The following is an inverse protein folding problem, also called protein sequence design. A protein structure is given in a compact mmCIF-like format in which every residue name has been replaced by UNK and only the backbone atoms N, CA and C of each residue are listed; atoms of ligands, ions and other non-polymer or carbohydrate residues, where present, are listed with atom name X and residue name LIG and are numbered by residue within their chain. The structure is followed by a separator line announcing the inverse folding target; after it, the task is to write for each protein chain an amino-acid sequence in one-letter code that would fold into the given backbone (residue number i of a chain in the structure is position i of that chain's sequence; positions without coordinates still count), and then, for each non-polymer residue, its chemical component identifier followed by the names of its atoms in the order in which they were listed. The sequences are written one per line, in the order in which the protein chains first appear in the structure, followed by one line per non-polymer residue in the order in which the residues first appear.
data_IF_832872828931
#
_entry.id   IF_832872828931
#
_cell.length_a   1.000
_cell.length_b   1.000
_cell.length_c   1.000
_cell.angle_alpha   90.00
_cell.angle_beta   90.00
_cell.angle_gamma   90.00
#
_symmetry.space_group_name_H-M   'P 1'
#
loop_
_entity.id
_entity.type
_entity.pdbx_description
1 polymer ?
#
# COMPACT_ATOMS: atom_id res chain seq x y z
N UNK A 1 -27.76 -22.30 29.65
CA UNK A 1 -26.60 -21.60 29.92
C UNK A 1 -25.48 -21.72 28.83
N UNK A 2 -24.83 -23.19 28.95
CA UNK A 2 -24.07 -22.96 27.21
C UNK A 2 -24.62 -22.68 25.99
N UNK A 3 -25.89 -23.18 25.89
CA UNK A 3 -26.78 -22.85 24.54
C UNK A 3 -27.16 -21.19 24.30
N UNK A 4 -27.17 -20.79 25.57
CA UNK A 4 -27.34 -19.06 25.31
C UNK A 4 -26.29 -18.33 24.89
N UNK A 5 -25.18 -18.89 25.48
CA UNK A 5 -23.56 -18.51 24.99
C UNK A 5 -23.01 -18.82 23.76
N UNK A 6 -23.31 -19.87 23.27
CA UNK A 6 -23.37 -20.18 22.13
C UNK A 6 -23.70 -19.27 20.78
N UNK A 7 -24.98 -19.07 20.90
CA UNK A 7 -25.88 -18.00 20.02
C UNK A 7 -24.87 -16.83 20.59
N UNK A 8 -24.64 -16.02 21.59
CA UNK A 8 -23.92 -14.92 21.53
C UNK A 8 -23.25 -15.02 20.57
N UNK A 9 -22.52 -15.82 20.84
CA UNK A 9 -20.87 -16.05 19.95
C UNK A 9 -21.25 -16.01 18.66
N UNK A 10 -22.40 -17.01 18.13
CA UNK A 10 -22.45 -16.67 16.77
C UNK A 10 -22.89 -15.78 15.94
N UNK A 11 -23.80 -14.84 17.32
CA UNK A 11 -24.55 -13.71 16.40
C UNK A 11 -23.35 -12.37 16.55
N UNK A 12 -22.23 -12.43 17.63
CA UNK A 12 -20.97 -11.38 17.56
C UNK A 12 -20.05 -12.54 16.10
N UNK A 13 -19.79 -13.30 15.73
CA UNK A 13 -19.20 -13.38 15.07
C UNK A 13 -19.92 -13.15 13.65
N UNK A 14 -21.23 -13.10 13.46
CA UNK A 14 -22.28 -13.05 12.45
C UNK A 14 -22.04 -11.20 12.24
N UNK A 15 -22.65 -10.66 13.37
CA UNK A 15 -22.14 -9.19 13.32
C UNK A 15 -20.60 -8.88 12.95
N UNK A 16 -19.66 -9.14 12.78
CA UNK A 16 -18.54 -9.33 12.74
C UNK A 16 -18.31 -9.32 11.61
N UNK A 17 -18.93 -10.29 10.29
CA UNK A 17 -18.39 -10.68 9.32
C UNK A 17 -19.73 -9.67 8.54
N UNK A 18 -20.31 -8.22 8.32
CA UNK A 18 -20.85 -7.51 8.19
C UNK A 18 -20.38 -6.24 7.78
N UNK A 19 -19.27 -5.97 9.39
CA UNK A 19 -18.41 -4.68 9.08
C UNK A 19 -17.43 -4.22 8.37
N UNK A 20 -17.03 -5.03 7.79
CA UNK A 20 -15.75 -4.81 6.56
C UNK A 20 -15.39 -5.16 5.51
N UNK A 21 -16.56 -5.44 4.95
CA UNK A 21 -16.36 -5.41 3.37
C UNK A 21 -16.24 -4.47 2.80
N UNK A 22 -15.19 -3.84 1.89
CA UNK A 22 -14.80 -2.42 1.12
C UNK A 22 -14.40 -2.97 -0.08
N UNK A 23 -14.66 -2.29 -1.30
CA UNK A 23 -14.26 -2.63 -2.64
C UNK A 23 -13.18 -1.66 -2.85
N UNK A 24 -11.98 -1.89 -3.63
CA UNK A 24 -10.53 -1.44 -4.03
C UNK A 24 -11.34 -0.72 -5.25
N UNK A 25 -10.84 0.74 -5.22
CA UNK A 25 -11.24 1.52 -6.38
C UNK A 25 -10.77 0.89 -7.67
N UNK A 26 -11.03 1.14 -9.12
CA UNK A 26 -11.01 0.48 -10.38
C UNK A 26 -10.82 -0.94 -10.20
N UNK A 27 -10.38 -2.29 -9.65
CA UNK A 27 -10.03 -2.97 -9.60
C UNK A 27 -11.69 -3.92 -8.94
N UNK A 28 -12.59 -3.34 -8.33
CA UNK A 28 -13.55 -3.52 -7.20
C UNK A 28 -13.14 -5.13 -6.58
N UNK A 29 -12.07 -5.04 -5.95
CA UNK A 29 -11.64 -6.39 -5.18
C UNK A 29 -12.22 -5.82 -4.03
N UNK A 30 -12.94 -7.00 -3.02
CA UNK A 30 -13.38 -7.09 -1.72
C UNK A 30 -11.91 -6.76 -0.60
N UNK A 31 -12.06 -6.07 0.09
CA UNK A 31 -11.57 -5.95 1.24
C UNK A 31 -11.90 -6.00 2.48
N UNK A 32 -11.19 -6.32 3.43
CA UNK A 32 -11.42 -6.55 5.27
C UNK A 32 -11.12 -5.15 5.73
N UNK A 33 -12.00 -4.20 5.76
CA UNK A 33 -11.29 -2.81 6.39
C UNK A 33 -12.03 -2.32 7.15
N UNK A 34 -11.55 -2.77 8.33
CA UNK A 34 -12.03 -2.51 10.33
C UNK A 34 -11.62 -1.02 10.85
N UNK A 35 -10.79 -0.17 10.21
CA UNK A 35 -10.48 1.53 10.45
C UNK A 35 -11.59 2.18 9.67
N UNK A 36 -12.07 3.07 10.07
CA UNK A 36 -12.57 3.89 10.04
C UNK A 36 -11.71 4.54 8.94
N UNK A 37 -12.47 5.84 8.01
CA UNK A 37 -12.14 6.60 7.06
C UNK A 37 -11.60 7.98 7.76
N UNK A 38 -11.84 8.41 8.94
CA UNK A 38 -11.03 9.28 9.98
C UNK A 38 -10.25 9.04 10.64
N UNK A 39 -10.22 7.97 11.55
CA UNK A 39 -9.26 7.10 12.21
C UNK A 39 -7.98 6.59 11.01
N UNK A 40 -8.23 6.59 9.91
CA UNK A 40 -6.95 6.41 8.89
C UNK A 40 -6.21 7.98 8.41
N UNK A 41 -7.14 8.66 7.87
CA UNK A 41 -6.74 10.24 8.32
C UNK A 41 -5.95 10.76 8.93
N UNK A 42 -6.23 10.60 10.51
CA UNK A 42 -5.46 11.11 11.18
C UNK A 42 -4.50 10.35 11.92
N UNK A 43 -3.82 8.68 11.31
CA UNK A 43 -3.10 8.30 11.74
C UNK A 43 -2.18 8.70 10.08
N UNK A 44 -2.69 8.77 9.08
CA UNK A 44 -1.98 9.39 8.02
C UNK A 44 -0.75 11.09 8.70
N UNK A 45 -2.15 11.93 8.76
CA UNK A 45 -1.39 12.85 9.15
C UNK A 45 -0.14 12.80 10.42
N UNK A 46 0.22 11.66 11.51
CA UNK A 46 0.47 11.46 12.18
C UNK A 46 1.64 11.22 12.22
N UNK A 47 1.11 10.26 11.19
CA UNK A 47 2.87 9.29 10.46
C UNK A 47 3.73 10.61 9.58
N UNK A 48 2.87 11.49 8.73
CA UNK A 48 3.70 12.76 8.01
C UNK A 48 4.33 13.75 9.41
N UNK A 49 3.66 13.83 10.06
CA UNK A 49 4.44 14.53 10.94
C UNK A 49 5.59 14.18 11.73
N UNK A 50 6.03 12.71 12.06
CA UNK A 50 7.03 11.76 12.74
C UNK A 50 7.77 11.93 11.40
N UNK A 51 7.17 11.20 10.17
CA UNK A 51 8.50 11.80 9.05
C UNK A 51 9.09 13.43 8.74
N UNK A 52 8.32 13.91 8.83
CA UNK A 52 9.07 15.92 8.46
C UNK A 52 10.06 15.64 9.97
N UNK A 53 9.56 15.27 11.20
CA UNK A 53 10.53 15.76 12.26
C UNK A 53 11.43 14.98 12.10
N UNK A 54 12.07 13.60 11.78
CA UNK A 54 13.28 12.72 11.41
C UNK A 54 13.70 12.57 10.07
N UNK A 55 13.07 13.08 9.48
CA UNK A 55 14.01 12.91 7.61
C UNK A 55 14.21 14.53 6.79
N UNK A 56 15.21 14.57 6.59
CA UNK A 56 15.71 15.70 6.09
C UNK A 56 14.91 15.87 4.81
N UNK A 57 14.38 17.26 4.51
CA UNK A 57 13.85 17.54 3.54
C UNK A 57 14.48 18.59 2.20
N UNK A 58 14.73 17.48 1.63
CA UNK A 58 15.48 18.51 0.42
C UNK A 58 14.80 19.72 0.02
N UNK A 59 16.13 20.43 -0.31
CA UNK A 59 16.26 22.04 -0.85
C UNK A 59 16.26 22.25 -2.04
N UNK A 60 16.57 20.90 -3.15
CA UNK A 60 16.76 20.81 -4.42
C UNK A 60 15.56 21.45 -5.12
N UNK A 61 15.45 22.75 -5.42
CA UNK A 61 14.26 23.07 -6.31
C UNK A 61 13.58 22.26 -7.46
N UNK A 62 14.57 21.86 -8.22
CA UNK A 62 14.29 21.07 -9.70
C UNK A 62 13.54 19.72 -9.22
N UNK A 63 14.07 18.89 -8.25
CA UNK A 63 13.30 17.95 -8.02
C UNK A 63 11.96 17.84 -6.96
N UNK A 64 11.97 19.28 -6.13
CA UNK A 64 10.94 19.63 -5.75
C UNK A 64 10.13 20.16 -6.53
N UNK A 65 9.78 20.60 -7.54
CA UNK A 65 9.11 21.39 -8.83
C UNK A 65 8.54 19.96 -9.25
N UNK A 66 9.73 18.80 -9.60
CA UNK A 66 9.40 18.26 -10.67
C UNK A 66 8.20 16.82 -10.00
N UNK A 67 8.33 16.49 -9.04
CA UNK A 67 7.62 15.71 -7.45
C UNK A 67 6.44 16.46 -7.58
N UNK A 68 6.24 17.81 -7.10
CA UNK A 68 5.74 18.43 -6.82
C UNK A 68 4.43 18.69 -8.19
N UNK A 69 4.64 18.88 -9.44
CA UNK A 69 3.78 18.98 -10.72
C UNK A 69 3.21 17.78 -11.39
N UNK A 70 4.20 16.65 -10.82
CA UNK A 70 3.75 15.17 -11.51
C UNK A 70 2.84 14.94 -10.48
N UNK A 71 2.69 15.07 -9.03
CA UNK A 71 2.02 14.63 -8.33
C UNK A 71 0.63 15.25 -7.94
N UNK A 72 0.54 16.98 -8.03
CA UNK A 72 -0.41 17.20 -8.31
C UNK A 72 -1.32 16.94 -9.76
N UNK A 73 -0.76 17.28 -10.44
CA UNK A 73 -1.38 16.01 -11.94
C UNK A 73 -2.33 14.55 -11.45
N UNK A 74 -1.20 13.66 -11.00
CA UNK A 74 -2.13 12.71 -10.36
C UNK A 74 -3.05 13.06 -9.72
N UNK A 75 -3.37 13.71 -8.61
CA UNK A 75 -4.15 14.25 -7.48
C UNK A 75 -5.34 14.58 -7.97
N UNK A 76 -4.96 15.33 -8.90
CA UNK A 76 -6.45 15.84 -9.70
C UNK A 76 -7.56 14.56 -10.61
N UNK A 77 -6.69 14.06 -10.72
CA UNK A 77 -7.44 12.85 -11.53
C UNK A 77 -7.68 11.52 -10.63
N UNK A 78 -7.39 11.87 -9.33
CA UNK A 78 -7.92 10.49 -8.30
C UNK A 78 -8.91 10.76 -7.87
N UNK A 79 -10.12 11.74 -8.01
CA UNK A 79 -11.13 12.06 -7.57
C UNK A 79 -11.66 11.96 -5.72
N UNK A 80 -10.18 12.13 -4.99
CA UNK A 80 -9.99 12.47 -3.62
C UNK A 80 -10.52 13.56 -3.23
N UNK A 81 -11.43 14.24 -2.94
CA UNK A 81 -12.16 15.64 -2.44
C UNK A 81 -11.31 15.96 -1.23
N UNK A 82 -11.51 14.98 -0.22
CA UNK A 82 -11.11 14.82 0.93
C UNK A 82 -9.83 14.88 1.68
N UNK A 83 -8.28 14.44 0.26
CA UNK A 83 -7.19 14.39 0.73
C UNK A 83 -6.61 15.59 0.38
N UNK A 84 -5.63 15.83 1.47
CA UNK A 84 -5.14 17.35 1.70
C UNK A 84 -3.76 16.73 0.67
N UNK A 85 -3.23 16.89 -0.51
CA UNK A 85 -2.54 16.40 -0.99
C UNK A 85 -1.05 17.74 -0.80
N UNK A 86 -0.07 16.83 -0.60
CA UNK A 86 1.08 17.85 0.08
C UNK A 86 2.39 16.75 -0.73
N UNK A 87 3.30 16.83 -1.20
CA UNK A 87 4.47 16.36 -1.57
C UNK A 87 5.66 16.49 -1.28
N UNK A 88 6.46 15.69 -0.67
CA UNK A 88 7.51 16.11 0.32
C UNK A 88 8.77 15.02 -0.59
N UNK A 89 10.20 15.88 -0.86
CA UNK A 89 11.54 15.23 -1.12
C UNK A 89 11.95 15.00 -0.25
N UNK A 90 12.25 13.33 0.22
CA UNK A 90 13.78 13.54 1.41
C UNK A 90 14.80 13.50 0.54
N UNK A 91 15.90 14.17 1.58
CA UNK A 91 17.10 14.29 1.18
C UNK A 91 18.33 13.05 1.68
N UNK A 92 17.94 11.43 0.86
CA UNK A 92 18.95 10.80 1.03
C UNK A 92 18.71 9.91 -0.09
N UNK A 93 20.04 10.17 -1.15
CA UNK A 93 20.69 9.72 -2.00
C UNK A 93 20.92 8.00 -2.27
N UNK A 94 21.59 7.71 -0.57
CA UNK A 94 21.17 6.49 -0.62
C UNK A 94 20.35 5.19 -0.66
N UNK A 95 18.93 5.64 -0.27
CA UNK A 95 17.71 5.25 0.22
C UNK A 95 16.79 5.58 -1.65
N UNK A 96 16.50 4.36 -2.03
CA UNK A 96 15.58 4.80 -3.19
C UNK A 96 14.62 4.15 -2.79
N UNK A 97 13.43 4.85 -2.25
CA UNK A 97 12.13 4.97 -1.97
C UNK A 97 11.44 5.91 -1.95
N UNK A 98 9.91 5.63 -1.80
CA UNK A 98 8.49 6.40 -2.11
C UNK A 98 7.68 5.83 -1.32
N UNK A 99 6.79 6.49 -0.53
CA UNK A 99 5.46 5.88 -0.16
C UNK A 99 4.62 7.60 -0.12
N UNK A 100 3.47 7.25 -0.38
CA UNK A 100 2.16 7.69 0.22
C UNK A 100 1.70 7.51 1.57
N UNK A 101 0.95 8.35 2.51
CA UNK A 101 0.08 8.15 3.30
C UNK A 101 -1.05 8.37 3.00
N UNK A 102 -1.82 7.89 4.07
CA UNK A 102 -3.47 8.09 3.78
C UNK A 102 -3.75 9.96 4.30
N UNK A 103 -4.35 10.10 3.26
CA UNK A 103 -4.74 11.50 3.57
C UNK A 103 -4.09 12.35 2.34
N UNK A 104 -3.54 11.62 1.85
CA UNK A 104 -2.51 12.41 0.54
C UNK A 104 -1.34 12.49 0.58
N UNK A 105 -0.57 12.32 1.96
CA UNK A 105 1.08 13.07 1.88
C UNK A 105 1.89 11.90 1.28
N UNK A 106 2.58 12.64 0.01
CA UNK A 106 3.05 11.91 -0.71
C UNK A 106 4.89 11.71 -0.24
N UNK A 107 5.46 11.03 0.08
CA UNK A 107 7.17 11.04 -0.21
C UNK A 107 7.89 10.71 -0.85
N UNK A 108 9.04 11.43 -1.36
CA UNK A 108 9.85 10.66 -2.42
C UNK A 108 11.24 10.79 -2.29
N UNK A 109 12.12 10.07 -1.92
CA UNK A 109 13.73 10.14 -1.41
C UNK A 109 14.48 10.52 -2.95
N UNK A 110 15.24 11.18 -2.60
CA UNK A 110 16.63 11.15 -3.64
C UNK A 110 16.97 10.35 -4.14
N UNK A 111 17.18 9.16 -3.71
CA UNK A 111 17.85 8.01 -4.33
C UNK A 111 17.26 7.14 -5.44
N UNK A 112 15.47 7.73 -5.78
CA UNK A 112 14.87 7.29 -6.81
C UNK A 112 14.86 7.23 -7.96
N UNK A 113 15.68 8.51 -8.02
CA UNK A 113 15.95 9.67 -8.93
C UNK A 113 16.93 9.02 -9.75
N UNK A 114 17.74 7.72 -9.34
CA UNK A 114 18.84 6.82 -10.47
C UNK A 114 18.24 6.16 -11.01
N UNK A 115 16.83 5.75 -10.69
CA UNK A 115 16.09 4.72 -11.55
C UNK A 115 14.35 5.55 -12.40
N UNK A 116 14.44 6.46 -11.41
CA UNK A 116 12.70 6.81 -12.06
C UNK A 116 13.76 8.49 -12.70
N UNK A 117 14.11 8.59 -13.68
CA UNK A 117 15.09 9.75 -14.40
C UNK A 117 14.34 10.61 -15.52
N UNK A 118 12.78 10.27 -15.95
CA UNK A 118 11.71 10.96 -16.31
C UNK A 118 10.93 11.22 -15.52
N UNK A 119 10.27 12.47 -16.24
CA UNK A 119 9.02 12.61 -15.55
C UNK A 119 7.73 11.44 -15.50
N UNK A 120 7.41 10.41 -16.88
CA UNK A 120 6.42 9.54 -17.13
C UNK A 120 7.24 8.37 -15.82
N UNK A 121 8.33 8.25 -15.35
CA UNK A 121 9.21 7.30 -14.78
C UNK A 121 8.90 7.35 -13.11
N UNK A 122 8.71 8.61 -13.34
CA UNK A 122 8.48 9.10 -11.86
C UNK A 122 6.92 9.21 -11.37
N UNK A 123 6.23 9.66 -12.25
CA UNK A 123 4.82 9.27 -12.19
C UNK A 123 4.19 7.77 -12.06
N UNK A 124 4.91 6.92 -13.07
CA UNK A 124 4.69 5.06 -12.55
C UNK A 124 4.90 5.06 -11.19
N UNK A 125 6.43 5.26 -10.68
CA UNK A 125 6.16 5.50 -8.82
C UNK A 125 5.22 5.87 -8.49
N UNK A 126 5.03 6.99 -8.49
CA UNK A 126 3.94 7.86 -7.55
C UNK A 126 2.41 7.45 -7.81
N UNK A 127 2.11 7.29 -9.02
CA UNK A 127 1.02 6.66 -9.42
C UNK A 127 1.09 4.94 -8.89
N UNK A 128 2.08 4.10 -8.36
CA UNK A 128 2.09 3.15 -7.52
C UNK A 128 2.05 3.31 -5.93
N UNK A 129 2.14 4.62 -5.42
CA UNK A 129 2.43 4.73 -3.94
C UNK A 129 0.82 5.43 -3.91
N UNK A 130 0.45 6.30 -4.49
CA UNK A 130 -0.76 6.71 -4.95
C UNK A 130 -2.04 5.74 -4.84
N UNK A 131 -1.17 4.74 -5.83
CA UNK A 131 -2.60 3.46 -5.62
C UNK A 131 -2.30 2.79 -4.41
N UNK A 132 -1.87 2.76 -3.78
CA UNK A 132 -2.00 2.03 -2.37
C UNK A 132 -2.70 2.67 -1.19
N UNK A 133 -2.46 3.81 -1.51
CA UNK A 133 -3.10 4.89 -0.24
C UNK A 133 -4.90 4.67 -0.65
N UNK A 134 -5.09 5.14 -2.29
CA UNK A 134 -6.47 4.78 -2.76
C UNK A 134 -7.15 3.53 -2.44
N UNK A 135 -6.60 2.71 -2.73
CA UNK A 135 -6.74 0.98 -2.17
C UNK A 135 -6.98 0.72 -0.68
N UNK A 136 -6.58 1.65 -0.13
CA UNK A 136 -6.31 1.45 1.28
C UNK A 136 -5.37 0.58 2.15
N UNK A 137 -4.59 -0.26 1.39
CA UNK A 137 -3.64 -1.29 1.51
C UNK A 137 -3.27 -1.15 2.77
N UNK A 138 -3.00 0.14 3.77
CA UNK A 138 -2.70 -0.13 4.85
C UNK A 138 -4.06 -0.22 6.04
N UNK A 139 -5.03 0.12 5.92
CA UNK A 139 -5.92 0.08 6.95
C UNK A 139 -6.19 -1.74 6.49
N UNK A 140 -6.51 -1.71 5.18
CA UNK A 140 -6.69 -3.95 4.98
C UNK A 140 -5.54 -4.19 5.81
N UNK A 141 -4.25 -3.99 5.67
CA UNK A 141 -3.11 -4.96 6.62
C UNK A 141 -3.40 -4.57 7.87
N UNK A 142 -3.83 -2.99 9.05
CA UNK A 142 -4.32 -3.21 10.17
C UNK A 142 -5.15 -3.85 10.66
N UNK A 143 -6.11 -3.73 9.59
CA UNK A 143 -7.32 -4.72 9.68
C UNK A 143 -7.13 -6.12 10.13
N UNK A 144 -6.32 -6.99 8.87
CA UNK A 144 -5.84 -8.25 9.48
C UNK A 144 -5.20 -8.37 10.02
N UNK A 145 -4.37 -7.43 10.58
CA UNK A 145 -3.80 -7.46 12.11
C UNK A 145 -4.15 -7.64 13.38
N UNK A 146 -5.59 -7.14 13.42
CA UNK A 146 -6.49 -6.49 14.27
C UNK A 146 -7.24 -8.29 14.50
N UNK A 147 -7.74 -8.49 13.45
CA UNK A 147 -8.14 -9.64 13.49
C UNK A 147 -7.32 -11.13 14.11
N UNK A 148 -6.40 -10.94 13.42
CA UNK A 148 -5.01 -12.16 14.05
C UNK A 148 -5.26 -12.17 15.38
N UNK A 149 -4.73 -10.89 16.19
CA UNK A 149 -4.69 -10.34 17.26
C UNK A 149 -5.89 -11.09 17.93
N UNK A 150 -7.02 -10.66 17.67
CA UNK A 150 -8.56 -10.83 18.54
C UNK A 150 -8.21 -12.88 18.32
N UNK A 151 -8.13 -13.67 17.12
CA UNK A 151 -7.87 -14.62 16.96
C UNK A 151 -7.29 -15.67 18.09
N UNK A 152 -6.62 -14.84 18.22
CA UNK A 152 -4.97 -15.40 18.98
C UNK A 152 -5.68 -15.33 19.83
N UNK A 153 -6.11 -14.33 20.73
CA UNK A 153 -6.29 -14.40 22.25
C UNK A 153 -8.11 -15.09 22.19
N UNK A 154 -8.72 -15.26 21.47
CA UNK A 154 -10.17 -16.47 21.58
C UNK A 154 -9.10 -17.59 21.38
N UNK A 155 -8.66 -17.94 20.69
CA UNK A 155 -7.74 -19.51 20.75
C UNK A 155 -6.48 -19.89 21.92
N UNK A 156 -6.27 -18.93 22.45
CA UNK A 156 -5.14 -18.81 23.83
C UNK A 156 -6.04 -18.97 24.65
N UNK A 157 -7.12 -18.59 24.58
CA UNK A 157 -8.71 -18.82 26.38
C UNK A 157 -9.07 -20.25 25.80
N UNK A 158 -9.67 -20.61 24.64
CA UNK A 158 -10.11 -21.89 24.29
C UNK A 158 -8.86 -23.02 24.68
N UNK A 159 -8.17 -22.88 24.55
CA UNK A 159 -7.07 -23.94 24.67
C UNK A 159 -6.19 -23.67 25.79
N UNK A 160 -6.08 -22.39 27.26
CA UNK A 160 -6.12 -22.90 27.62
C UNK A 160 -7.44 -23.79 29.00
N UNK A 161 -8.57 -23.47 28.51
CA UNK A 161 -9.91 -24.34 29.05
C UNK A 161 -9.58 -25.54 28.72
N UNK A 162 -8.82 -25.99 27.84
CA UNK A 162 -8.68 -27.54 27.33
C UNK A 162 -7.16 -28.47 28.22
N UNK A 163 -6.55 -27.41 28.90
CA UNK A 163 -5.31 -28.69 30.15
C UNK A 163 -4.61 -29.04 29.50
N UNK A 164 -4.19 -28.56 28.77
CA UNK A 164 -2.48 -29.48 27.90
C UNK A 164 -1.74 -27.62 27.75
N UNK A 165 -0.65 -27.48 28.70
CA UNK A 165 0.01 -26.42 28.05
C UNK A 165 0.73 -26.33 27.55
N UNK A 166 1.85 -27.60 27.17
CA UNK A 166 2.68 -27.52 25.24
C UNK A 166 1.75 -27.69 24.70
N UNK A 167 0.54 -28.13 24.19
CA UNK A 167 -0.18 -27.95 23.23
C UNK A 167 -0.20 -26.48 22.73
N UNK A 168 -0.77 -26.18 24.02
CA UNK A 168 -1.27 -24.78 23.68
C UNK A 168 -0.60 -23.72 23.29
N UNK A 169 1.13 -23.90 23.87
CA UNK A 169 2.53 -23.31 23.56
C UNK A 169 2.31 -23.33 22.04
N UNK A 170 2.66 -24.62 21.51
CA UNK A 170 2.82 -25.14 20.46
C UNK A 170 1.93 -24.50 19.54
N UNK A 171 0.53 -24.69 19.25
CA UNK A 171 -0.62 -23.95 18.41
C UNK A 171 -0.28 -22.56 18.48
N UNK A 172 0.37 -21.59 19.95
CA UNK A 172 -0.01 -20.40 19.99
C UNK A 172 1.55 -20.07 19.20
N UNK A 173 2.60 -20.71 19.20
CA UNK A 173 3.93 -20.57 18.37
C UNK A 173 3.62 -20.56 17.06
N UNK A 174 3.08 -21.38 16.53
CA UNK A 174 2.14 -21.74 15.33
C UNK A 174 1.47 -20.19 14.50
N UNK A 175 0.44 -19.68 15.33
CA UNK A 175 -0.36 -18.89 14.88
C UNK A 175 0.39 -17.74 15.00
N UNK A 176 1.93 -17.38 15.95
CA UNK A 176 2.15 -16.41 15.63
C UNK A 176 3.45 -16.28 14.82
N UNK A 177 3.93 -17.67 14.28
CA UNK A 177 4.92 -17.32 12.98
C UNK A 177 3.91 -16.81 12.10
N UNK A 178 2.54 -17.41 11.73
CA UNK A 178 1.70 -17.65 10.76
C UNK A 178 0.94 -15.91 10.11
N UNK A 179 0.91 -15.49 11.48
CA UNK A 179 0.48 -14.15 11.96
C UNK A 179 1.64 -13.37 11.33
N UNK A 180 2.54 -13.24 11.39
CA UNK A 180 4.07 -12.70 11.44
C UNK A 180 4.14 -12.95 10.31
N UNK A 181 3.88 -13.83 9.41
CA UNK A 181 4.30 -14.21 8.31
C UNK A 181 4.03 -13.23 6.87
N UNK A 182 2.42 -13.58 7.76
CA UNK A 182 0.70 -13.42 6.12
C UNK A 182 0.47 -11.59 6.51
N UNK A 183 0.92 -11.01 7.98
CA UNK A 183 0.10 -9.50 8.00
C UNK A 183 1.40 -9.10 7.92
N UNK A 184 2.58 -8.82 8.92
CA UNK A 184 3.58 -8.27 8.83
C UNK A 184 4.55 -8.27 8.07
N UNK A 185 4.85 -8.97 6.72
CA UNK A 185 5.20 -8.44 5.78
C UNK A 185 5.06 -7.45 4.52
N UNK A 186 5.95 -7.09 3.96
CA UNK A 186 5.47 -5.83 2.64
C UNK A 186 4.35 -6.66 1.98
N UNK A 187 3.59 -5.83 1.79
CA UNK A 187 2.23 -5.92 1.10
C UNK A 187 2.25 -7.16 0.04
N UNK A 188 1.20 -7.75 -0.22
CA UNK A 188 0.75 -8.79 -0.52
C UNK A 188 0.82 -8.71 -1.98
N UNK A 189 1.17 -9.95 -2.67
CA UNK A 189 1.25 -9.85 -4.48
C UNK A 189 0.55 -8.97 -4.59
N UNK A 190 -1.12 -9.59 -4.49
CA UNK A 190 -2.79 -8.97 -4.87
C UNK A 190 -2.03 -7.64 -4.80
N UNK A 191 -1.60 -7.11 -3.53
CA UNK A 191 -1.99 -5.45 -3.53
C UNK A 191 -0.70 -4.46 -4.27
N UNK A 192 0.63 -5.43 -4.15
CA UNK A 192 1.36 -4.82 -5.39
C UNK A 192 0.38 -4.31 -6.96
N UNK A 193 0.27 -5.54 -7.35
CA UNK A 193 -0.60 -5.55 -8.77
C UNK A 193 -1.55 -4.58 -8.95
N UNK A 194 -2.38 -5.08 -7.57
CA UNK A 194 -3.71 -3.52 -7.54
C UNK A 194 -3.18 -2.27 -7.66
N UNK A 195 -2.28 -2.15 -6.91
CA UNK A 195 -1.61 -0.80 -6.59
C UNK A 195 -0.97 -0.16 -8.11
N UNK A 196 0.22 -1.27 -9.03
CA UNK A 196 0.20 -0.95 -9.94
C UNK A 196 -0.97 -0.59 -11.42
N UNK A 197 -2.12 -1.48 -11.06
CA UNK A 197 -2.76 -1.19 -12.33
C UNK A 197 -3.60 0.17 -11.86
N UNK A 198 -3.63 0.40 -10.53
CA UNK A 198 -4.18 1.98 -10.25
C UNK A 198 -3.62 2.99 -10.91
N UNK A 199 -2.07 2.58 -10.19
CA UNK A 199 -1.12 3.58 -10.43
C UNK A 199 -1.10 3.84 -12.40
N UNK A 200 -0.97 2.69 -13.02
CA UNK A 200 -1.14 3.07 -14.64
C UNK A 200 -2.10 3.63 -14.90
N UNK A 201 -3.63 3.45 -14.52
CA UNK A 201 -4.73 4.25 -14.35
C UNK A 201 -4.99 5.70 -14.44
N UNK A 202 -4.00 5.52 -13.28
CA UNK A 202 -4.00 7.37 -12.71
C UNK A 202 -2.93 8.37 -13.53
N UNK A 203 -1.85 7.27 -13.66
CA UNK A 203 -0.27 8.18 -14.54
C UNK A 203 -1.57 8.26 -16.25
N UNK A 204 -1.92 7.53 -16.86
CA UNK A 204 -2.36 7.83 -18.24
C UNK A 204 -3.33 8.43 -17.99
N UNK A 205 -4.20 8.34 -17.04
CA UNK A 205 -5.35 9.78 -16.50
C UNK A 205 -4.55 11.23 -16.50
N UNK A 206 -3.27 11.18 -15.86
CA UNK A 206 -2.69 12.37 -15.83
C UNK A 206 -1.77 13.16 -16.86
N UNK A 207 -1.64 12.23 -17.87
CA UNK A 207 -1.16 12.51 -19.30
C UNK A 207 0.40 11.99 -19.44
N UNK A 208 0.74 10.99 -17.92
CA UNK A 208 2.03 10.41 -17.86
C UNK A 208 1.79 8.54 -18.38
N UNK A 209 2.80 8.92 -19.61
CA UNK A 209 2.79 7.39 -20.31
C UNK A 209 3.29 6.25 -19.60
N UNK A 210 2.00 5.41 -19.64
CA UNK A 210 2.28 4.01 -18.78
C UNK A 210 3.09 2.88 -19.16
N UNK A 211 3.73 3.22 -20.31
CA UNK A 211 5.15 2.24 -20.66
C UNK A 211 6.06 2.43 -19.56
N UNK A 212 6.29 3.89 -18.92
CA UNK A 212 7.58 4.15 -18.34
C UNK A 212 7.61 3.40 -17.01
N UNK A 213 6.44 2.76 -16.92
CA UNK A 213 6.30 1.65 -15.44
C UNK A 213 7.57 0.45 -16.03
N UNK A 214 7.41 -0.16 -17.34
CA UNK A 214 8.17 -1.12 -18.04
C UNK A 214 10.12 -0.61 -17.63
N UNK A 215 10.45 0.54 -18.33
CA UNK A 215 11.55 0.94 -18.03
C UNK A 215 11.71 1.20 -16.89
N UNK A 216 11.14 1.54 -15.78
CA UNK A 216 11.87 1.98 -13.92
C UNK A 216 11.64 0.85 -14.24
N UNK A 217 11.03 -0.39 -13.89
CA UNK A 217 11.19 -2.01 -13.25
C UNK A 217 12.17 -2.93 -14.18
N UNK A 218 12.59 -2.27 -15.10
CA UNK A 218 13.61 -3.22 -15.47
C UNK A 218 15.02 -2.16 -15.17
N UNK A 219 15.54 -0.97 -15.09
CA UNK A 219 16.34 -0.51 -14.04
C UNK A 219 16.74 -0.97 -12.87
N UNK A 220 15.43 -0.53 -12.33
CA UNK A 220 14.89 -0.87 -10.91
C UNK A 220 15.88 -2.67 -10.37
N UNK A 221 14.95 -3.66 -11.46
CA UNK A 221 15.81 -5.14 -11.12
C UNK A 221 16.74 -5.71 -11.40
N UNK A 222 17.58 -4.51 -12.20
CA UNK A 222 18.93 -4.80 -12.89
C UNK A 222 19.95 -4.14 -11.65
N UNK A 223 19.58 -3.82 -10.39
CA UNK A 223 20.30 -2.60 -9.44
C UNK A 223 21.54 -3.04 -8.60
N UNK A 224 21.91 -5.06 -9.26
CA UNK A 224 22.96 -5.50 -8.21
C UNK A 224 22.62 -6.27 -7.31
N UNK A 225 23.47 -6.79 -6.62
CA UNK A 225 23.43 -7.19 -5.10
C UNK A 225 22.67 -7.18 -4.27
N UNK A 226 22.51 -5.55 -4.14
CA UNK A 226 21.35 -4.88 -2.64
C UNK A 226 20.33 -4.25 -3.22
N UNK A 227 19.32 -5.54 -2.96
CA UNK A 227 18.03 -4.73 -3.59
C UNK A 227 17.85 -3.78 -2.51
N UNK A 228 17.44 -2.13 -3.69
CA UNK A 228 17.69 -1.01 -3.03
C UNK A 228 15.85 -1.36 -1.73
N UNK A 229 15.64 -0.30 -1.25
CA UNK A 229 14.77 -0.51 0.04
C UNK A 229 13.25 -0.46 -0.36
N UNK A 230 12.91 -0.15 -1.12
CA UNK A 230 11.66 -0.12 -2.25
C UNK A 230 11.43 -1.22 -2.21
N UNK A 231 12.09 -2.19 -2.75
CA UNK A 231 12.13 -3.98 -3.15
C UNK A 231 12.03 -4.65 -1.60
N UNK A 232 12.02 -4.36 -0.56
CA UNK A 232 11.87 -4.47 1.07
C UNK A 232 10.21 -4.47 1.41
N UNK A 233 9.91 -3.13 0.42
CA UNK A 233 8.57 -3.20 0.98
C UNK A 233 7.65 -3.45 -0.21
N UNK A 234 8.23 -3.17 -1.30
CA UNK A 234 7.37 -3.57 -2.81
C UNK A 234 8.24 -4.61 -3.32
N UNK A 235 7.72 -5.91 -2.69
CA UNK A 235 8.08 -7.11 -3.66
C UNK A 235 8.18 -7.36 -5.09
N UNK A 236 9.53 -7.37 -5.98
CA UNK A 236 9.12 -7.36 -7.21
C UNK A 236 8.76 -8.98 -7.38
N UNK A 237 7.90 -9.62 -7.57
CA UNK A 237 7.22 -10.78 -8.21
C UNK A 237 8.09 -10.98 -9.70
N UNK A 238 8.75 -12.14 -9.90
CA UNK A 238 9.24 -12.37 -11.19
C UNK A 238 8.17 -12.14 -12.54
N UNK A 239 7.03 -11.84 -12.24
CA UNK A 239 6.07 -11.69 -13.47
C UNK A 239 5.41 -10.43 -13.10
N UNK A 240 5.59 -9.52 -12.56
CA UNK A 240 5.34 -7.87 -12.20
C UNK A 240 5.16 -7.42 -13.84
N UNK A 241 6.72 -7.17 -14.62
CA UNK A 241 7.03 -7.03 -15.80
C UNK A 241 5.50 -7.28 -16.85
N UNK A 242 5.69 -8.58 -16.74
CA UNK A 242 4.76 -9.32 -17.72
C UNK A 242 3.12 -9.06 -17.62
N UNK A 243 2.55 -8.61 -16.02
CA UNK A 243 1.45 -8.29 -15.66
C UNK A 243 1.34 -6.79 -15.76
N UNK A 244 2.26 -5.63 -15.86
CA UNK A 244 2.37 -4.03 -16.16
C UNK A 244 1.71 -4.47 -18.05
N UNK A 245 2.45 -5.30 -18.20
CA UNK A 245 2.48 -5.50 -20.01
C UNK A 245 0.83 -5.97 -20.51
N UNK A 246 0.36 -6.55 -19.51
CA UNK A 246 -0.56 -7.07 -20.16
C UNK A 246 -2.03 -5.75 -19.66
N UNK A 247 -1.51 -4.92 -18.58
CA UNK A 247 -2.48 -3.99 -18.82
C UNK A 247 -2.40 -2.90 -19.88
N UNK A 248 -1.11 -2.82 -20.15
CA UNK A 248 -0.70 -1.07 -21.28
C UNK A 248 -1.96 -0.82 -22.34
N UNK A 249 -2.64 -2.74 -22.99
CA UNK A 249 -3.38 -2.14 -24.19
C UNK A 249 -4.80 -1.45 -23.37
N UNK A 250 -5.08 -1.45 -22.23
CA UNK A 250 -6.10 -0.96 -21.14
C UNK A 250 -5.77 0.50 -21.03
N UNK A 251 -4.69 0.50 -20.70
CA UNK A 251 -4.36 2.09 -19.80
C UNK A 251 -3.50 2.84 -21.47
N UNK A 252 -2.96 2.55 -22.19
CA UNK A 252 -2.58 3.16 -23.26
C UNK A 252 -4.03 4.54 -23.85
N UNK A 253 -4.87 3.80 -24.07
CA UNK A 253 -6.22 4.26 -25.14
C UNK A 253 -6.46 5.53 -23.89
N UNK A 254 -6.42 5.49 -22.80
CA UNK A 254 -6.64 6.85 -21.80
C UNK A 254 -5.75 7.63 -21.76
N UNK A 255 -4.39 7.06 -21.68
CA UNK A 255 -2.97 8.22 -21.85
C UNK A 255 -3.12 8.87 -23.17
N UNK A 256 -3.87 8.63 -24.35
CA UNK A 256 -3.73 9.03 -25.44
C UNK A 256 -4.84 9.97 -25.73
N UNK A 257 -5.80 9.79 -25.11
CA UNK A 257 -7.47 10.59 -24.69
C UNK A 257 -6.70 11.74 -23.74
N UNK A 258 -6.01 11.47 -22.58
CA UNK A 258 -5.98 12.50 -22.10
C UNK A 258 -4.54 13.93 -22.54
N UNK A 259 -4.13 13.40 -23.33
CA UNK A 259 -3.00 14.48 -24.27
C UNK A 259 -3.66 15.09 -25.24
N UNK A 260 -5.18 14.85 -25.56
CA UNK A 260 -5.74 15.65 -27.01
C UNK A 260 -6.36 16.74 -26.06
#
# INVERSE_FOLDING_TARGET
MKQTYRKIIASAILALLFIGCSKAPITGRNQLIMVSPQQELALGYQSAQQVLAKEKISNDPQKNAMVKRIGQRIATVTGQSNYQWEFFVIDNDEEANAFCLPGGKVFVYTGIFNYASTDDELAAVMGHEIGHALARHGAERMSSGQLAQVTGQVLGAVMQGRGNPQNTAMVMQAFGIGTQLGIMLPHSRTQEYEADHIGLVLAAKAGYSPKAALSFWKKFGSSGETPPEYLSTHPAPSNRIAQIKALLPRTMPIYEAARR
#
